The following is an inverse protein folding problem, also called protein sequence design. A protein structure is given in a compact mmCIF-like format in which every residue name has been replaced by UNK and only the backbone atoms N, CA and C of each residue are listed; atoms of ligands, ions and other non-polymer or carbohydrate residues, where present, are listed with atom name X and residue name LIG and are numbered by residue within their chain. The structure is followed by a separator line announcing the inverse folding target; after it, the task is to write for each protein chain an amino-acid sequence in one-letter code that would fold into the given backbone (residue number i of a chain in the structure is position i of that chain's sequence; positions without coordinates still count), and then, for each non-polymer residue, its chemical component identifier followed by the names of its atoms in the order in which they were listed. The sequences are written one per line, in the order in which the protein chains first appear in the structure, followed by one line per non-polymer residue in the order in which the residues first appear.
data_IF_721477296392
#
_entry.id   IF_721477296392
#
_cell.length_a   1.000
_cell.length_b   1.000
_cell.length_c   1.000
_cell.angle_alpha   90.00
_cell.angle_beta   90.00
_cell.angle_gamma   90.00
#
_symmetry.space_group_name_H-M   'P 1'
#
loop_
_entity.id
_entity.type
_entity.pdbx_description
1 polymer ?
#
# COMPACT_ATOMS: atom_id res chain seq x y z
N UNK A 1 11.45 -1.87 -43.38
CA UNK A 1 11.94 -1.65 -42.46
C UNK A 1 10.95 -1.15 -41.14
N UNK A 2 9.50 -0.78 -41.85
CA UNK A 2 8.47 -0.49 -41.28
C UNK A 2 7.86 -1.18 -40.17
N UNK A 3 7.51 -2.73 -40.50
CA UNK A 3 6.86 -3.69 -39.39
C UNK A 3 7.58 -4.51 -38.14
N UNK A 4 8.58 -4.39 -38.39
CA UNK A 4 9.55 -4.85 -37.29
C UNK A 4 9.31 -3.54 -36.03
N UNK A 5 9.71 -2.64 -36.47
CA UNK A 5 9.77 -1.23 -35.55
C UNK A 5 7.69 -1.11 -34.71
N UNK A 6 7.06 -1.59 -35.51
CA UNK A 6 5.19 -1.79 -34.75
C UNK A 6 5.62 -2.68 -33.97
N UNK A 7 6.12 -3.97 -34.36
CA UNK A 7 6.06 -5.47 -33.92
C UNK A 7 6.77 -5.01 -32.44
N UNK A 8 8.04 -4.28 -32.89
CA UNK A 8 9.00 -4.07 -31.17
C UNK A 8 7.87 -3.22 -30.08
N UNK A 9 7.21 -1.98 -30.60
CA UNK A 9 6.45 -1.05 -29.81
C UNK A 9 5.83 -1.84 -29.23
N UNK A 10 4.61 -2.59 -30.09
CA UNK A 10 3.58 -3.55 -29.25
C UNK A 10 4.02 -4.56 -28.47
N UNK A 11 5.15 -5.29 -28.73
CA UNK A 11 5.83 -5.97 -27.49
C UNK A 11 5.76 -5.51 -26.54
N UNK A 12 6.57 -3.91 -26.51
CA UNK A 12 7.01 -3.37 -25.19
C UNK A 12 5.84 -2.99 -24.44
N UNK A 13 4.80 -2.69 -24.48
CA UNK A 13 3.40 -1.86 -24.47
C UNK A 13 2.84 -3.00 -23.49
N UNK A 14 2.87 -4.49 -24.47
CA UNK A 14 2.10 -5.55 -24.22
C UNK A 14 2.80 -5.66 -22.21
N UNK A 15 4.02 -6.02 -22.77
CA UNK A 15 5.12 -5.99 -21.56
C UNK A 15 4.58 -5.02 -20.08
N UNK A 16 4.52 -3.82 -20.52
CA UNK A 16 5.02 -2.68 -19.27
C UNK A 16 3.46 -2.95 -18.97
N UNK A 17 2.26 -3.09 -19.73
CA UNK A 17 1.05 -3.42 -19.28
C UNK A 17 1.05 -4.86 -18.24
N UNK A 18 1.47 -5.55 -18.80
CA UNK A 18 1.70 -6.86 -18.01
C UNK A 18 2.40 -6.53 -16.43
N UNK A 19 3.12 -5.72 -16.69
CA UNK A 19 4.03 -5.62 -15.71
C UNK A 19 3.40 -4.90 -14.43
N UNK A 20 2.37 -3.55 -14.82
CA UNK A 20 1.78 -2.74 -14.07
C UNK A 20 0.97 -3.48 -13.87
N UNK A 21 -0.28 -4.61 -14.17
CA UNK A 21 -1.32 -5.66 -13.42
C UNK A 21 -0.44 -6.52 -12.52
N UNK A 22 0.88 -7.03 -12.14
CA UNK A 22 1.55 -7.80 -11.35
C UNK A 22 1.55 -6.90 -10.42
N UNK A 23 2.35 -5.63 -10.41
CA UNK A 23 2.80 -4.74 -9.46
C UNK A 23 1.33 -4.27 -8.41
N UNK A 24 0.10 -4.06 -9.31
CA UNK A 24 -0.44 -3.68 -8.71
C UNK A 24 -1.62 -5.04 -7.65
N UNK A 25 -1.61 -6.00 -8.39
CA UNK A 25 -1.64 -7.14 -7.29
C UNK A 25 -0.91 -7.23 -6.86
N UNK A 26 0.43 -7.61 -6.57
CA UNK A 26 0.89 -7.35 -5.76
C UNK A 26 1.12 -6.45 -4.37
N UNK A 27 1.12 -5.35 -4.89
CA UNK A 27 0.35 -4.21 -3.96
C UNK A 27 -1.01 -4.67 -3.00
N UNK A 28 -1.73 -4.89 -3.99
CA UNK A 28 -3.06 -5.28 -3.55
C UNK A 28 -3.06 -6.05 -1.98
N UNK A 29 -2.31 -7.46 -2.54
CA UNK A 29 -2.26 -8.49 -1.75
C UNK A 29 -1.31 -8.36 -0.60
N UNK A 30 -0.09 -7.50 -0.65
CA UNK A 30 0.59 -6.71 0.27
C UNK A 30 0.14 -6.47 1.32
N UNK A 31 -0.63 -5.47 0.91
CA UNK A 31 -1.62 -4.43 1.51
C UNK A 31 -2.68 -5.54 2.48
N UNK A 32 -3.67 -6.04 1.92
CA UNK A 32 -4.81 -6.85 2.54
C UNK A 32 -4.08 -7.72 3.34
N UNK A 33 -2.61 -8.79 2.84
CA UNK A 33 -2.08 -9.15 3.99
C UNK A 33 -1.53 -8.65 5.39
N UNK A 34 -1.17 -7.57 5.01
CA UNK A 34 -0.38 -6.78 6.22
C UNK A 34 -1.81 -5.91 7.30
N UNK A 35 -2.72 -5.79 6.44
CA UNK A 35 -4.29 -5.72 7.18
C UNK A 35 -4.42 -6.68 8.18
N UNK A 36 -4.27 -7.76 7.40
CA UNK A 36 -4.70 -9.09 8.30
C UNK A 36 -4.21 -9.25 9.17
N UNK A 37 -2.65 -9.08 9.26
CA UNK A 37 -1.74 -9.19 10.47
C UNK A 37 -1.79 -8.48 11.38
N UNK A 38 -1.93 -6.74 11.15
CA UNK A 38 -2.42 -6.02 11.86
C UNK A 38 -3.96 -6.63 13.12
N UNK A 39 -4.61 -7.09 12.35
CA UNK A 39 -6.24 -8.13 13.17
C UNK A 39 -5.32 -8.94 14.16
N UNK A 40 -4.46 -9.63 13.60
CA UNK A 40 -4.07 -10.79 14.79
C UNK A 40 -3.38 -10.35 15.65
N UNK A 41 -2.85 -8.76 15.93
CA UNK A 41 -2.18 -8.56 16.99
C UNK A 41 -2.85 -8.66 18.17
N UNK A 42 -2.31 -8.76 19.99
CA UNK A 42 -2.64 -8.77 20.63
C UNK A 42 -3.51 -7.45 20.89
N UNK A 43 -2.92 -6.35 20.63
CA UNK A 43 -3.31 -5.07 20.23
C UNK A 43 -4.80 -4.61 20.14
N UNK A 44 -5.28 -5.69 19.21
CA UNK A 44 -6.33 -5.68 17.97
C UNK A 44 -7.36 -6.53 19.17
N UNK A 45 -7.16 -7.46 19.83
CA UNK A 45 -7.76 -8.21 20.67
C UNK A 45 -8.32 -7.69 22.12
N UNK A 46 -7.33 -6.85 22.23
CA UNK A 46 -7.82 -5.87 23.85
C UNK A 46 -9.23 -5.08 23.36
N UNK A 47 -8.78 -4.42 22.08
CA UNK A 47 -10.12 -3.78 21.88
C UNK A 47 -11.34 -3.96 21.27
N UNK A 48 -11.23 -5.20 20.76
CA UNK A 48 -12.15 -6.41 20.33
C UNK A 48 -13.07 -6.52 21.38
N UNK A 49 -12.58 -7.21 22.43
CA UNK A 49 -13.00 -7.35 23.97
C UNK A 49 -13.89 -6.26 24.74
N UNK A 50 -13.21 -4.98 24.30
CA UNK A 50 -14.04 -4.01 24.94
C UNK A 50 -15.13 -3.52 24.23
N UNK A 51 -15.67 -4.38 23.17
CA UNK A 51 -16.78 -3.70 22.31
C UNK A 51 -16.37 -2.35 20.90
N UNK A 52 -15.13 -1.62 21.32
CA UNK A 52 -14.64 -0.86 20.37
C UNK A 52 -13.62 -0.99 19.06
N UNK A 53 -13.39 -2.24 19.02
CA UNK A 53 -13.10 -2.69 17.69
C UNK A 53 -14.24 -3.04 16.55
N UNK A 54 -15.34 -3.09 16.93
CA UNK A 54 -15.85 -3.33 16.39
C UNK A 54 -16.68 -2.97 14.98
N UNK A 55 -15.99 -1.35 15.13
CA UNK A 55 -15.73 -0.31 13.57
C UNK A 55 -14.74 0.21 13.87
N UNK A 56 -13.80 -0.34 13.78
CA UNK A 56 -12.07 -0.06 13.45
C UNK A 56 -12.09 0.04 11.76
N UNK A 57 -13.13 0.75 11.14
CA UNK A 57 -12.50 1.76 9.98
C UNK A 57 -11.37 2.44 10.28
N UNK A 58 -10.43 2.73 9.46
CA UNK A 58 -9.42 3.68 9.30
C UNK A 58 -9.50 4.89 9.32
N UNK A 59 -10.83 5.66 9.81
CA UNK A 59 -11.66 6.47 9.66
C UNK A 59 -11.89 6.67 11.28
N UNK A 60 -12.15 6.02 11.72
CA UNK A 60 -12.69 5.54 12.90
C UNK A 60 -11.22 5.92 14.68
N UNK A 61 -10.14 5.53 14.25
CA UNK A 61 -8.43 5.76 14.41
C UNK A 61 -8.19 6.91 14.22
N UNK A 62 -8.46 7.89 13.35
CA UNK A 62 -8.28 9.30 13.30
C UNK A 62 -8.38 10.36 14.42
N UNK A 63 -10.24 10.31 15.06
CA UNK A 63 -10.56 10.84 16.12
C UNK A 63 -9.31 10.70 17.58
N UNK A 64 -9.27 9.19 17.74
CA UNK A 64 -8.37 8.53 18.91
C UNK A 64 -6.53 9.04 18.95
N UNK A 65 -6.70 9.27 17.86
CA UNK A 65 -5.35 10.57 17.95
C UNK A 65 -5.62 11.54 19.13
N UNK A 66 -6.89 12.28 18.63
CA UNK A 66 -6.74 13.39 19.24
C UNK A 66 -7.99 13.37 20.51
N UNK A 67 -8.12 12.14 20.76
CA UNK A 67 -9.55 11.90 21.76
C UNK A 67 -8.68 11.59 23.39
N UNK A 68 -9.02 13.01 24.28
CA UNK A 68 -8.23 12.86 25.80
C UNK A 68 -8.31 11.69 26.36
N UNK A 69 -10.02 11.30 26.47
CA UNK A 69 -11.14 11.01 27.63
C UNK A 69 -10.87 9.25 28.31
N UNK A 70 -9.44 8.28 27.84
CA UNK A 70 -8.97 7.43 28.39
C UNK A 70 -7.71 6.80 28.94
N UNK A 71 -7.34 7.13 30.02
CA UNK A 71 -5.59 6.44 30.21
C UNK A 71 -5.63 5.17 30.16
N UNK A 72 -6.52 4.32 30.31
CA UNK A 72 -6.33 2.73 30.03
C UNK A 72 -6.36 2.71 28.53
N UNK A 73 -7.14 3.25 27.96
CA UNK A 73 -7.09 2.97 26.48
C UNK A 73 -6.46 3.06 25.21
N UNK A 74 -5.46 4.21 26.07
CA UNK A 74 -4.97 5.35 25.29
C UNK A 74 -3.94 4.52 24.73
N UNK A 75 -2.75 3.45 25.28
CA UNK A 75 -1.57 2.80 24.79
C UNK A 75 -1.90 1.89 23.62
N UNK A 76 -3.08 1.47 23.51
CA UNK A 76 -2.93 0.48 22.53
C UNK A 76 -3.79 1.20 20.94
N UNK A 77 -4.42 1.82 21.53
CA UNK A 77 -5.01 2.53 20.22
C UNK A 77 -3.94 3.46 19.48
N UNK A 78 -3.47 4.30 20.13
CA UNK A 78 -2.04 4.96 19.86
C UNK A 78 -0.77 4.42 18.73
N UNK A 79 -0.80 2.88 19.61
CA UNK A 79 -0.14 1.60 18.94
C UNK A 79 -0.75 1.39 17.62
N UNK A 80 -1.64 0.70 17.80
CA UNK A 80 -2.53 0.39 16.68
C UNK A 80 -2.93 2.06 15.47
N UNK A 81 -2.75 2.61 15.93
CA UNK A 81 -2.70 3.82 14.79
C UNK A 81 -1.87 4.37 13.93
N UNK A 82 -0.69 4.68 14.84
CA UNK A 82 0.48 3.98 14.48
C UNK A 82 1.18 3.62 13.41
N UNK A 83 0.62 1.68 13.96
CA UNK A 83 0.81 0.64 12.48
C UNK A 83 0.29 0.85 11.42
N UNK A 84 -1.07 1.49 11.70
CA UNK A 84 -1.92 1.58 10.53
C UNK A 84 -1.11 2.96 9.67
N UNK A 85 -0.95 3.65 10.42
CA UNK A 85 -0.75 5.22 9.88
C UNK A 85 0.74 4.36 9.01
N UNK A 86 1.68 3.83 9.56
CA UNK A 86 2.99 3.45 9.22
C UNK A 86 2.62 2.57 7.64
N UNK A 87 1.56 1.51 7.90
CA UNK A 87 1.13 0.68 6.69
C UNK A 87 0.47 1.79 5.86
N UNK A 88 -0.32 2.60 5.64
CA UNK A 88 -0.99 3.75 5.04
C UNK A 88 0.52 4.20 4.28
N UNK A 89 1.06 4.84 5.00
CA UNK A 89 2.27 5.60 4.37
C UNK A 89 3.08 4.27 3.41
N UNK A 90 3.44 3.25 4.14
CA UNK A 90 3.88 2.59 3.23
C UNK A 90 3.54 1.82 2.18
N UNK A 91 2.20 1.90 1.57
CA UNK A 91 1.83 1.59 0.83
C UNK A 91 1.49 2.69 -0.16
N UNK A 92 1.19 3.91 0.28
CA UNK A 92 1.50 5.01 -0.83
C UNK A 92 2.75 5.19 -0.89
N UNK A 93 4.06 4.40 -0.28
CA UNK A 93 5.22 5.02 -0.92
C UNK A 93 6.36 3.67 -2.11
N UNK A 94 4.94 2.74 -1.37
CA UNK A 94 5.14 1.44 -2.25
C UNK A 94 4.48 1.53 -3.52
N UNK A 95 3.50 2.01 -3.84
CA UNK A 95 2.66 2.47 -5.24
C UNK A 95 3.82 4.08 -6.03
N UNK A 96 4.20 4.83 -5.38
CA UNK A 96 4.76 5.79 -5.75
C UNK A 96 6.36 5.04 -6.35
N UNK A 97 7.02 4.01 -5.38
CA UNK A 97 8.00 3.56 -5.87
C UNK A 97 7.70 3.10 -6.73
N UNK A 98 6.77 2.06 -6.99
CA UNK A 98 6.38 1.43 -8.09
C UNK A 98 6.39 1.66 -9.48
N UNK A 99 5.41 2.69 -9.67
CA UNK A 99 5.27 3.78 -10.67
C UNK A 99 6.71 4.48 -11.36
N UNK A 100 7.54 4.73 -10.28
CA UNK A 100 8.96 5.43 -10.64
C UNK A 100 10.10 4.07 -11.40
N UNK A 101 9.64 3.29 -10.84
CA UNK A 101 10.36 1.71 -11.27
C UNK A 101 9.94 1.69 -12.42
N UNK A 102 8.60 1.39 -12.63
CA UNK A 102 8.07 1.27 -14.27
C UNK A 102 8.27 2.57 -15.34
N UNK A 103 8.48 3.51 -14.77
CA UNK A 103 8.93 4.63 -15.64
C UNK A 103 10.39 4.58 -16.55
N UNK A 104 11.48 3.94 -15.12
CA UNK A 104 13.01 4.19 -14.78
C UNK A 104 12.89 2.96 -16.46
N UNK A 105 11.99 1.66 -16.05
CA UNK A 105 12.16 0.76 -17.12
C UNK A 105 11.65 0.64 -18.22
N UNK A 106 10.82 1.91 -18.57
CA UNK A 106 10.17 2.08 -19.98
C UNK A 106 11.30 2.83 -20.80
N UNK A 107 11.91 3.96 -19.96
CA UNK A 107 12.95 5.14 -20.68
C UNK A 107 13.88 4.56 -20.77
N UNK A 108 14.32 3.43 -19.75
CA UNK A 108 15.24 2.57 -20.04
C UNK A 108 15.51 1.78 -21.67
N UNK A 109 14.08 0.80 -21.77
CA UNK A 109 13.47 0.16 -22.77
C UNK A 109 13.47 0.91 -24.59
N UNK A 110 13.51 2.12 -24.32
CA UNK A 110 13.08 2.96 -25.29
C UNK A 110 13.96 4.11 -25.38
N UNK A 111 15.26 3.88 -25.22
CA UNK A 111 16.28 4.58 -25.01
C UNK A 111 16.40 6.09 -24.73
N UNK A 112 14.96 6.32 -23.85
CA UNK A 112 14.78 7.98 -23.82
C UNK A 112 15.42 7.90 -21.66
N UNK A 113 16.14 7.62 -21.25
CA UNK A 113 16.57 7.62 -20.06
C UNK A 113 17.63 9.47 -19.79
N UNK A 114 16.89 10.00 -19.05
CA UNK A 114 17.45 11.48 -18.88
C UNK A 114 18.60 11.35 -18.28
N UNK A 115 19.72 12.02 -18.89
CA UNK A 115 21.06 11.59 -18.70
C UNK A 115 20.85 12.84 -17.47
#
# INVERSE_FOLDING_TARGET
MGISWLAEGHKTNQMMDALRYIGLIVIFAGTIYSFHKIRQRPEYEELRKRNLARNLNFIFLLPAFWYKKEPALKPAYVKLAKIGLVHAFGALFGILGYFYLLDFIYFYMTGRLPL
#
